data_IF_144796033066
#
_entry.id   IF_144796033066
#
_cell.length_a   1.000
_cell.length_b   1.000
_cell.length_c   1.000
_cell.angle_alpha   90.00
_cell.angle_beta   90.00
_cell.angle_gamma   90.00
#
_symmetry.space_group_name_H-M   'P 1'
#
loop_
_entity.id
_entity.type
_entity.pdbx_description
1 polymer ?
#
# COMPACT_ATOMS: atom_id res chain seq x y z
N UNK A 1 -22.63 -20.36 24.67
CA UNK A 1 -22.19 -18.86 24.56
C UNK A 1 -21.05 -18.67 24.75
N UNK A 2 -20.05 -18.77 23.42
CA UNK A 2 -18.32 -18.83 23.78
C UNK A 2 -17.97 -17.30 24.26
N UNK A 3 -17.20 -17.21 25.28
CA UNK A 3 -17.10 -15.81 25.94
C UNK A 3 -16.02 -15.27 24.79
N UNK A 4 -16.29 -14.11 24.18
CA UNK A 4 -15.80 -13.04 23.87
C UNK A 4 -14.21 -12.49 24.54
N UNK A 5 -13.58 -13.52 24.46
CA UNK A 5 -11.69 -12.71 24.66
C UNK A 5 -11.92 -11.44 23.69
N UNK A 6 -11.70 -10.27 24.21
CA UNK A 6 -11.52 -9.31 23.41
C UNK A 6 -10.28 -9.61 21.99
N UNK A 7 -10.35 -9.50 20.87
CA UNK A 7 -9.21 -9.68 20.12
C UNK A 7 -8.77 -8.53 19.93
N UNK A 8 -7.62 -8.58 20.33
CA UNK A 8 -6.43 -6.90 20.37
C UNK A 8 -6.09 -7.24 18.76
N UNK A 9 -7.27 -6.31 18.26
CA UNK A 9 -6.62 -6.05 16.62
C UNK A 9 -5.59 -5.10 16.51
N UNK A 10 -4.89 -4.73 17.58
CA UNK A 10 -3.73 -3.58 18.17
C UNK A 10 -2.54 -4.40 18.03
N UNK A 11 -3.14 -5.81 18.51
CA UNK A 11 -1.39 -5.97 18.43
C UNK A 11 -0.53 -6.46 17.16
N UNK A 12 0.61 -6.20 17.84
CA UNK A 12 1.86 -5.90 16.56
C UNK A 12 1.96 -4.79 15.98
N UNK A 13 0.42 -3.74 16.25
CA UNK A 13 0.48 -2.26 15.31
C UNK A 13 1.65 -1.06 16.28
N UNK A 14 3.15 -1.45 15.65
CA UNK A 14 3.82 -0.87 16.52
C UNK A 14 4.34 0.71 15.31
N UNK A 15 4.13 1.19 14.39
CA UNK A 15 3.56 2.41 13.67
C UNK A 15 2.58 3.04 14.35
N UNK A 16 1.20 1.89 14.72
CA UNK A 16 -0.01 3.13 15.36
C UNK A 16 0.05 3.87 16.32
N UNK A 17 -0.12 4.81 16.99
CA UNK A 17 -0.47 4.80 18.27
C UNK A 17 0.96 5.81 18.79
N UNK A 18 2.19 5.54 18.02
CA UNK A 18 3.38 5.83 19.17
C UNK A 18 3.60 7.18 19.79
N UNK A 19 2.68 8.62 19.41
CA UNK A 19 2.58 10.08 19.73
C UNK A 19 4.00 10.48 19.09
N UNK A 20 5.10 9.87 18.47
CA UNK A 20 6.12 10.78 17.99
C UNK A 20 6.03 10.99 16.63
N UNK A 21 6.68 11.75 15.91
CA UNK A 21 7.20 11.92 14.37
C UNK A 21 7.91 10.66 14.28
N UNK A 22 7.07 10.23 13.42
CA UNK A 22 7.18 8.89 12.62
C UNK A 22 8.27 8.85 11.26
N UNK A 23 9.45 8.13 11.00
CA UNK A 23 10.15 8.60 9.62
C UNK A 23 9.57 7.49 8.73
N UNK A 24 9.54 7.90 7.26
CA UNK A 24 9.19 6.72 6.36
C UNK A 24 9.77 5.76 6.67
N UNK A 25 9.10 4.74 6.21
CA UNK A 25 9.58 2.76 6.82
C UNK A 25 8.91 1.52 5.68
N UNK A 26 9.78 1.13 5.11
CA UNK A 26 9.18 -0.02 4.12
C UNK A 26 9.31 -1.33 4.56
N UNK A 27 7.75 -0.54 5.41
CA UNK A 27 7.48 -1.90 6.66
C UNK A 27 5.93 -1.92 6.44
N UNK A 28 4.92 -2.69 6.20
CA UNK A 28 3.48 -2.59 5.94
C UNK A 28 3.03 -3.45 7.38
N UNK A 29 2.62 -3.05 8.24
CA UNK A 29 1.66 -3.92 9.29
C UNK A 29 0.38 -4.29 9.05
N UNK A 30 0.20 -5.41 9.56
CA UNK A 30 -1.59 -5.85 9.39
C UNK A 30 -2.49 -6.39 10.31
N UNK A 31 -3.44 -6.04 10.61
CA UNK A 31 -4.69 -6.68 11.60
C UNK A 31 -5.20 -7.76 10.99
N UNK A 32 -5.86 -8.74 11.87
CA UNK A 32 -6.82 -10.01 11.47
C UNK A 32 -7.76 -9.36 10.80
N UNK A 33 -8.05 -10.11 9.87
CA UNK A 33 -9.23 -10.15 9.20
C UNK A 33 -10.72 -11.01 10.12
N UNK A 34 -11.81 -10.80 10.39
CA UNK A 34 -12.94 -11.44 10.76
C UNK A 34 -13.68 -11.98 10.04
N UNK A 35 -13.92 -11.42 8.94
CA UNK A 35 -15.33 -11.56 8.07
C UNK A 35 -14.64 -13.16 7.60
N UNK A 36 -16.18 -13.65 7.22
CA UNK A 36 -16.48 -14.66 6.93
C UNK A 36 -16.41 -14.64 5.07
N UNK A 37 -17.14 -13.70 4.75
CA UNK A 37 -17.34 -12.89 3.27
C UNK A 37 -15.90 -12.51 2.94
N UNK A 38 -16.12 -12.61 1.35
CA UNK A 38 -15.13 -11.74 0.33
C UNK A 38 -15.97 -10.44 0.19
N UNK A 39 -15.13 -9.31 0.97
CA UNK A 39 -15.18 -7.57 0.32
C UNK A 39 -14.32 -7.42 -0.16
N UNK A 40 -14.62 -6.29 -1.12
CA UNK A 40 -13.13 -5.24 -1.43
C UNK A 40 -13.01 -3.91 -0.68
N UNK A 41 -11.91 -4.06 -0.32
CA UNK A 41 -11.20 -2.67 1.04
C UNK A 41 -10.13 -1.62 -0.53
N UNK A 42 -11.12 -0.95 -0.68
CA UNK A 42 -10.53 0.07 -1.11
C UNK A 42 -9.70 1.69 -0.89
N UNK A 43 -8.27 1.86 -0.76
CA UNK A 43 -7.50 2.70 -0.49
C UNK A 43 -7.13 3.55 -1.84
N UNK A 44 -6.92 4.96 -1.60
CA UNK A 44 -6.57 6.14 -2.61
C UNK A 44 -5.98 6.92 -1.82
N UNK A 45 -5.15 6.99 -2.39
CA UNK A 45 -3.88 8.76 -2.10
C UNK A 45 -3.06 9.13 -3.51
N UNK A 46 -3.13 10.65 -3.29
CA UNK A 46 -2.59 11.38 -4.42
C UNK A 46 -1.73 12.07 -4.07
N UNK A 47 -1.07 11.65 -2.86
CA UNK A 47 -0.17 11.67 -1.88
C UNK A 47 1.46 11.29 -2.61
N UNK A 48 1.71 10.55 -3.32
CA UNK A 48 2.42 9.57 -3.50
C UNK A 48 3.47 10.52 -4.42
N UNK A 49 5.33 10.00 -4.44
CA UNK A 49 5.55 10.25 -5.54
C UNK A 49 7.20 9.85 -5.31
N UNK A 50 7.90 9.36 -6.48
CA UNK A 50 9.04 9.22 -6.56
C UNK A 50 9.98 9.76 -7.56
N UNK A 51 11.24 9.60 -7.72
CA UNK A 51 11.88 10.49 -8.18
C UNK A 51 12.53 9.33 -9.67
N UNK A 52 12.61 10.27 -10.83
CA UNK A 52 12.79 9.40 -12.17
C UNK A 52 14.34 9.20 -12.15
N UNK A 53 14.59 7.88 -12.32
CA UNK A 53 16.09 7.83 -11.85
C UNK A 53 17.11 8.06 -13.08
N UNK A 54 16.72 8.38 -14.09
CA UNK A 54 17.58 9.50 -15.21
C UNK A 54 17.32 10.86 -14.93
N UNK A 55 16.87 12.02 -14.26
CA UNK A 55 16.96 13.18 -13.97
C UNK A 55 16.93 13.75 -12.67
N UNK A 56 16.55 12.46 -11.59
CA UNK A 56 16.33 13.23 -10.39
C UNK A 56 15.06 14.17 -9.83
N UNK A 57 14.08 14.26 -11.07
CA UNK A 57 12.94 15.11 -10.63
C UNK A 57 11.55 14.19 -10.41
N UNK A 58 11.16 15.00 -9.70
CA UNK A 58 10.18 14.20 -9.04
C UNK A 58 8.86 13.61 -10.05
N UNK A 59 8.59 12.67 -9.70
CA UNK A 59 6.90 12.19 -10.30
C UNK A 59 5.71 11.85 -9.04
N UNK A 60 4.90 12.52 -9.34
CA UNK A 60 3.48 12.45 -8.45
C UNK A 60 2.55 11.45 -9.39
N UNK A 61 2.02 10.32 -8.17
CA UNK A 61 1.18 9.59 -8.62
C UNK A 61 -0.51 9.74 -7.96
N UNK A 62 -1.75 9.26 -8.56
CA UNK A 62 -3.11 9.30 -7.92
C UNK A 62 -2.49 7.65 -7.26
N UNK A 63 -2.37 7.07 -6.29
CA UNK A 63 -2.60 5.23 -6.31
C UNK A 63 -3.80 4.91 -5.59
N UNK A 64 -4.12 4.09 -6.06
CA UNK A 64 -5.75 3.01 -5.71
C UNK A 64 -4.79 1.70 -5.70
N UNK A 65 -5.13 1.33 -4.38
CA UNK A 65 -5.00 0.15 -4.30
C UNK A 65 -6.54 -0.38 -4.21
N UNK A 66 -6.60 -1.87 -4.35
CA UNK A 66 -7.99 -2.65 -4.16
C UNK A 66 -7.30 -4.15 -4.00
N UNK A 67 -8.13 -4.69 -2.66
CA UNK A 67 -7.96 -6.00 -2.62
C UNK A 67 -9.31 -7.07 -1.61
N UNK A 68 -8.94 -8.03 -2.08
CA UNK A 68 -10.38 -9.08 -1.06
C UNK A 68 -9.09 -9.48 -0.06
N UNK A 69 -9.38 -9.47 1.29
CA UNK A 69 -8.54 -9.95 2.08
C UNK A 69 -8.54 -11.56 2.47
N UNK A 70 -7.54 -11.62 2.76
CA UNK A 70 -7.93 -13.43 3.19
C UNK A 70 -7.35 -13.28 4.79
N UNK A 71 -6.94 -13.49 5.47
CA UNK A 71 -6.64 -13.27 7.07
C UNK A 71 -6.29 -12.15 7.43
N UNK A 72 -5.49 -10.99 6.64
CA UNK A 72 -4.84 -10.37 6.97
C UNK A 72 -5.76 -8.81 6.07
N UNK A 73 -5.43 -7.95 6.98
CA UNK A 73 -6.15 -6.02 6.46
C UNK A 73 -4.66 -5.41 6.74
N UNK A 74 -4.59 -4.40 5.74
CA UNK A 74 -3.33 -3.70 5.78
C UNK A 74 -3.63 -2.28 6.75
N UNK A 75 -2.83 -2.08 7.48
CA UNK A 75 -2.95 -0.85 8.69
C UNK A 75 -2.79 0.60 8.00
N UNK A 76 -3.69 1.50 8.01
CA UNK A 76 -3.30 2.59 7.02
C UNK A 76 -1.98 3.50 7.40
N UNK A 77 -1.83 3.81 8.55
CA UNK A 77 -0.30 4.84 8.95
C UNK A 77 0.56 3.87 8.12
N UNK A 78 1.00 2.43 9.03
CA UNK A 78 2.29 1.74 7.78
C UNK A 78 2.06 1.51 6.25
N UNK A 79 1.23 1.68 5.90
CA UNK A 79 0.63 1.91 4.31
C UNK A 79 1.47 3.50 4.19
N UNK A 80 0.81 4.30 4.48
CA UNK A 80 0.98 5.86 4.40
C UNK A 80 2.56 5.96 4.76
N UNK A 81 3.61 5.37 5.34
CA UNK A 81 4.69 5.01 5.69
C UNK A 81 5.80 4.85 4.44
N UNK A 82 5.11 3.71 4.47
CA UNK A 82 5.77 2.72 3.42
C UNK A 82 5.89 3.30 1.79
N UNK A 83 4.43 4.32 1.26
CA UNK A 83 4.45 4.80 0.15
C UNK A 83 5.16 6.08 0.51
N UNK A 84 5.63 6.73 1.64
CA UNK A 84 6.41 7.92 1.93
C UNK A 84 7.77 7.46 1.72
N UNK A 85 8.00 6.35 2.03
CA UNK A 85 9.36 5.91 1.87
C UNK A 85 10.38 6.09 0.10
N UNK A 86 9.45 5.95 -0.34
CA UNK A 86 9.41 6.42 -2.44
C UNK A 86 9.74 7.21 -2.71
N UNK A 87 9.98 8.64 -1.51
CA UNK A 87 10.02 9.98 -2.33
C UNK A 87 10.99 10.47 -2.70
N UNK A 88 12.25 9.98 -2.28
CA UNK A 88 13.39 9.93 -2.88
C UNK A 88 13.97 8.88 -3.89
N UNK A 89 13.48 7.86 -4.17
CA UNK A 89 13.71 6.55 -4.68
C UNK A 89 13.67 6.85 -6.31
N UNK A 90 14.87 6.58 -6.98
CA UNK A 90 14.94 6.20 -8.12
C UNK A 90 14.27 5.55 -9.03
N UNK A 91 13.23 5.39 -9.56
CA UNK A 91 12.20 3.90 -10.26
C UNK A 91 11.19 4.51 -11.19
N UNK A 92 11.09 3.75 -11.95
CA UNK A 92 10.31 3.61 -13.08
C UNK A 92 9.04 3.23 -12.51
N UNK A 93 7.90 3.94 -13.35
CA UNK A 93 6.54 4.04 -12.82
C UNK A 93 5.85 2.69 -12.93
N UNK A 94 6.63 1.96 -13.91
CA UNK A 94 6.17 0.30 -14.09
C UNK A 94 6.39 -0.91 -12.90
N UNK A 95 7.50 -0.30 -12.68
CA UNK A 95 8.81 -1.06 -11.35
C UNK A 95 8.29 -0.93 -10.28
N UNK A 96 8.14 0.64 -9.58
CA UNK A 96 7.51 0.85 -8.56
C UNK A 96 5.71 0.77 -8.50
N UNK A 97 4.89 0.54 -9.57
CA UNK A 97 3.12 0.04 -9.30
C UNK A 97 3.88 -1.82 -8.84
N UNK A 98 4.60 -2.47 -9.61
CA UNK A 98 4.66 -3.81 -9.62
C UNK A 98 5.35 -4.32 -8.11
N UNK A 99 6.68 -3.49 -7.49
CA UNK A 99 6.62 -3.19 -6.45
C UNK A 99 5.78 -3.03 -5.23
N UNK A 100 4.84 -2.24 -5.85
CA UNK A 100 3.88 -1.95 -4.14
C UNK A 100 2.59 -3.39 -4.61
N UNK A 101 2.64 -3.60 -5.77
CA UNK A 101 2.06 -5.26 -5.31
C UNK A 101 2.33 -6.14 -4.66
N UNK A 102 3.81 -7.16 -5.10
CA UNK A 102 4.40 -7.74 -4.41
C UNK A 102 4.72 -7.50 -2.79
N UNK A 103 4.43 -6.11 -2.48
CA UNK A 103 4.94 -5.88 -1.17
C UNK A 103 3.69 -6.28 -0.43
N UNK A 104 2.46 -5.54 -0.87
CA UNK A 104 1.03 -6.14 -0.64
C UNK A 104 1.01 -7.78 -0.69
N UNK A 105 1.34 -8.04 -1.81
CA UNK A 105 1.07 -9.65 -1.56
C UNK A 105 1.60 -9.88 -0.58
N UNK A 106 3.00 -9.61 -0.07
CA UNK A 106 3.81 -10.53 0.63
C UNK A 106 3.32 -10.55 1.88
N UNK A 107 2.72 -8.95 2.42
CA UNK A 107 2.01 -8.56 3.47
C UNK A 107 0.71 -9.37 3.53
N UNK A 108 -0.27 -9.16 2.64
CA UNK A 108 -1.94 -9.85 2.65
C UNK A 108 -1.92 -11.06 2.59
N UNK A 109 -1.29 -11.90 1.94
CA UNK A 109 -1.27 -12.92 1.37
C UNK A 109 -3.02 -12.62 0.70
N UNK A 110 -3.17 -12.10 0.05
CA UNK A 110 -4.76 -11.51 -0.42
C UNK A 110 -4.82 -12.68 -1.37
N UNK A 111 -6.74 -12.74 -1.56
CA UNK A 111 -7.35 -13.49 -2.39
C UNK A 111 -7.46 -13.23 -3.91
N UNK A 112 -7.54 -11.58 -4.00
CA UNK A 112 -6.98 -10.69 -5.15
C UNK A 112 -6.40 -9.57 -4.79
N UNK A 113 -5.74 -9.04 -5.54
CA UNK A 113 -5.03 -6.99 -5.24
C UNK A 113 -4.86 -6.62 -6.68
N UNK A 114 -5.18 -5.86 -6.46
CA UNK A 114 -4.76 -4.34 -7.54
C UNK A 114 -4.07 -3.44 -7.29
N UNK A 115 -3.23 -2.75 -7.98
CA UNK A 115 -2.80 -1.55 -7.67
C UNK A 115 -2.74 -0.73 -8.77
N UNK A 116 -3.21 -0.07 -9.36
CA UNK A 116 -3.48 1.17 -10.21
C UNK A 116 -2.90 2.68 -9.68
N UNK A 117 -1.86 3.01 -10.61
CA UNK A 117 -0.51 4.34 -10.43
C UNK A 117 -0.90 5.20 -11.65
N UNK A 118 -1.49 6.03 -11.27
CA UNK A 118 -1.72 7.19 -12.61
C UNK A 118 -1.01 8.19 -12.11
N UNK A 119 0.16 8.53 -13.08
CA UNK A 119 1.24 9.25 -13.02
C UNK A 119 0.80 10.53 -13.16
N UNK A 120 1.44 11.77 -13.17
CA UNK A 120 1.40 12.92 -13.51
C UNK A 120 2.26 13.38 -14.74
N UNK A 121 1.39 13.56 -15.60
CA UNK A 121 1.89 13.87 -17.35
C UNK A 121 3.46 14.62 -17.22
N UNK A 122 4.04 13.76 -18.11
CA UNK A 122 5.22 14.48 -18.44
C UNK A 122 5.68 14.32 -20.23
N UNK A 123 5.95 15.24 -20.67
CA UNK A 123 6.50 15.53 -22.06
C UNK A 123 5.17 15.22 -22.80
N UNK A 124 3.83 15.84 -22.34
CA UNK A 124 2.08 15.84 -22.66
C UNK A 124 2.45 14.02 -22.99
N UNK A 125 2.94 13.23 -22.15
CA UNK A 125 2.05 11.82 -22.09
C UNK A 125 1.94 11.69 -20.79
N UNK A 126 0.41 11.08 -20.23
CA UNK A 126 -0.07 10.39 -19.28
C UNK A 126 0.62 9.15 -19.31
N UNK A 127 0.86 8.25 -18.17
CA UNK A 127 1.32 7.11 -18.10
C UNK A 127 0.62 6.44 -16.68
N UNK A 128 -0.55 5.86 -16.91
CA UNK A 128 -1.21 4.42 -15.80
C UNK A 128 -0.77 3.33 -16.20
N UNK A 129 -0.32 2.69 -14.75
CA UNK A 129 -0.12 1.59 -14.86
C UNK A 129 -0.98 0.32 -13.51
N UNK A 130 -1.39 -0.39 -14.64
CA UNK A 130 -2.84 -1.57 -13.44
C UNK A 130 -1.72 -2.48 -13.13
N UNK A 131 -1.13 -3.13 -12.32
CA UNK A 131 -1.05 -4.26 -11.44
C UNK A 131 -1.56 -5.10 -11.12
N UNK A 132 -2.11 -6.30 -11.11
CA UNK A 132 -2.94 -7.62 -10.56
C UNK A 132 -2.66 -8.56 -10.29
N UNK A 133 -2.80 -9.51 -9.49
CA UNK A 133 -2.59 -10.31 -8.76
C UNK A 133 -4.03 -10.96 -8.28
N UNK A 134 -3.98 -12.13 -8.59
CA UNK A 134 -4.71 -13.21 -8.27
C UNK A 134 -4.43 -14.76 -7.81
N UNK A 135 -5.22 -14.78 -6.67
CA UNK A 135 -4.74 -16.53 -6.61
C UNK A 135 -5.37 -17.67 -6.66
#
# INVERSE_FOLDING_TARGET
MAKNAKINDLAGLSLLGSGETVNPVRQLETFPNHSRRDYTVTLSTEEFTCVCPMTGQPDFAKIKIQYIPNKKIVESKSLKLYLWSFRNEGVFHEHVTNIILDDLVAALAPRWCKVTAQFAVRGGIAITVDAEYKK
#
